data_IF_099237808087
#
_entry.id   IF_099237808087
#
_cell.length_a   1.000
_cell.length_b   1.000
_cell.length_c   1.000
_cell.angle_alpha   90.00
_cell.angle_beta   90.00
_cell.angle_gamma   90.00
#
_symmetry.space_group_name_H-M   'P 1'
#
loop_
_entity.id
_entity.type
_entity.pdbx_description
1 polymer ?
#
# COMPACT_ATOMS: atom_id res chain seq x y z
N UNK A 1 -41.19 35.19 10.24
CA UNK A 1 -40.25 35.22 9.04
C UNK A 1 -39.39 35.44 9.38
N UNK A 2 -38.22 34.86 9.22
CA UNK A 2 -36.91 34.71 8.92
C UNK A 2 -35.45 34.92 9.94
N UNK A 3 -35.23 34.31 10.52
CA UNK A 3 -33.47 34.15 10.92
C UNK A 3 -32.71 33.42 10.00
N UNK A 4 -31.65 34.13 9.85
CA UNK A 4 -30.95 33.49 9.18
C UNK A 4 -30.23 32.20 9.89
N UNK A 5 -29.85 31.08 9.77
CA UNK A 5 -29.12 30.56 10.23
C UNK A 5 -28.11 29.93 9.40
N UNK A 6 -26.46 30.61 9.18
CA UNK A 6 -25.03 30.44 8.52
C UNK A 6 -24.81 28.96 9.26
N UNK A 7 -25.73 28.25 8.21
CA UNK A 7 -24.84 26.64 8.55
C UNK A 7 -23.48 27.19 8.01
N UNK A 8 -22.27 26.82 8.35
CA UNK A 8 -21.30 26.49 8.25
C UNK A 8 -20.62 25.59 7.38
N UNK A 9 -20.54 26.47 5.81
CA UNK A 9 -20.61 25.31 4.91
C UNK A 9 -19.06 24.43 5.10
N UNK A 10 -18.73 23.37 5.58
CA UNK A 10 -17.83 22.72 5.32
C UNK A 10 -17.90 22.20 4.11
N UNK A 11 -17.15 22.78 3.30
CA UNK A 11 -16.60 22.21 2.17
C UNK A 11 -15.87 20.82 2.18
N UNK A 12 -15.83 19.78 2.62
CA UNK A 12 -14.99 18.49 2.88
C UNK A 12 -14.43 18.35 1.30
N UNK A 13 -12.84 18.77 1.56
CA UNK A 13 -12.70 18.43 0.00
C UNK A 13 -12.73 17.32 -0.62
N UNK A 14 -13.19 17.28 -1.67
CA UNK A 14 -13.41 16.01 -3.05
C UNK A 14 -11.95 15.09 -2.40
N UNK A 15 -12.03 13.65 -2.59
CA UNK A 15 -11.41 12.49 -2.43
C UNK A 15 -9.70 12.80 -3.56
N UNK A 16 -10.35 13.85 -4.80
CA UNK A 16 -9.83 14.24 -5.64
C UNK A 16 -8.12 15.06 -5.46
N UNK A 17 -8.68 16.10 -4.21
CA UNK A 17 -7.98 17.35 -3.55
C UNK A 17 -6.63 16.31 -2.89
N UNK A 18 -6.92 15.18 -2.31
CA UNK A 18 -6.03 14.46 -1.30
C UNK A 18 -5.46 13.57 -2.14
N UNK A 19 -5.51 13.25 -3.53
CA UNK A 19 -4.54 12.84 -4.38
C UNK A 19 -3.36 13.59 -4.85
N UNK A 20 -4.35 14.95 -5.10
CA UNK A 20 -3.02 15.62 -5.83
C UNK A 20 -2.09 16.63 -5.08
N UNK A 21 -2.04 15.76 -3.88
CA UNK A 21 -0.83 16.33 -2.99
C UNK A 21 -0.18 15.38 -2.68
N UNK A 22 0.47 14.41 -3.14
CA UNK A 22 1.24 13.52 -2.87
C UNK A 22 2.14 13.46 -3.80
N UNK A 23 3.30 14.09 -3.79
CA UNK A 23 4.53 14.34 -4.64
C UNK A 23 4.63 12.75 -4.86
N UNK A 24 5.22 12.06 -6.19
CA UNK A 24 5.59 11.16 -6.28
C UNK A 24 7.33 10.97 -5.71
N UNK A 25 7.15 10.21 -5.11
CA UNK A 25 8.63 10.35 -4.04
C UNK A 25 9.32 9.70 -5.17
N UNK A 26 10.25 10.63 -5.52
CA UNK A 26 11.05 10.51 -6.65
C UNK A 26 12.13 10.04 -6.25
N UNK A 27 12.17 8.69 -7.06
CA UNK A 27 12.96 7.51 -6.84
C UNK A 27 14.22 8.12 -7.33
N UNK A 28 14.78 8.36 -6.15
CA UNK A 28 16.29 9.13 -5.77
C UNK A 28 16.84 8.01 -5.66
N UNK A 29 17.68 8.02 -7.04
CA UNK A 29 18.43 6.27 -7.23
C UNK A 29 20.10 6.80 -6.81
N UNK A 30 20.30 6.26 -4.99
CA UNK A 30 21.18 6.38 -4.45
C UNK A 30 22.32 6.09 -4.91
N UNK A 31 23.49 6.15 -4.43
CA UNK A 31 24.78 5.56 -5.42
C UNK A 31 25.01 4.19 -5.23
N UNK A 32 23.91 3.98 -3.82
CA UNK A 32 23.82 2.32 -3.47
C UNK A 32 23.31 1.87 -4.23
N UNK A 33 22.30 2.17 -4.97
CA UNK A 33 21.30 1.45 -6.30
C UNK A 33 22.26 1.56 -7.59
N UNK A 34 22.30 2.24 -7.78
CA UNK A 34 23.44 3.06 -8.76
C UNK A 34 24.57 1.55 -9.08
N UNK A 35 25.34 1.93 -7.48
CA UNK A 35 26.57 0.42 -7.43
C UNK A 35 25.86 -1.01 -7.19
N UNK A 36 24.71 -1.64 -6.58
CA UNK A 36 24.32 -2.59 -6.57
C UNK A 36 23.97 -3.02 -8.33
N UNK A 37 23.23 -2.22 -9.02
CA UNK A 37 22.85 -2.81 -10.54
C UNK A 37 24.38 -2.71 -11.39
N UNK A 38 25.51 -1.96 -10.70
CA UNK A 38 26.56 -2.00 -11.42
C UNK A 38 27.10 -3.37 -11.14
N UNK A 39 27.39 -3.72 -10.12
CA UNK A 39 27.96 -5.11 -9.24
C UNK A 39 26.94 -6.25 -9.78
N UNK A 40 25.80 -6.25 -9.75
CA UNK A 40 24.81 -6.89 -10.61
C UNK A 40 25.18 -7.46 -11.98
N UNK A 41 25.27 -6.21 -12.69
CA UNK A 41 25.70 -6.05 -14.01
C UNK A 41 27.06 -6.76 -14.39
N UNK A 42 27.96 -6.53 -13.40
CA UNK A 42 29.30 -7.27 -13.93
C UNK A 42 29.11 -8.33 -13.00
N UNK A 43 28.83 -9.09 -12.13
CA UNK A 43 28.14 -10.34 -11.82
C UNK A 43 27.29 -11.21 -12.91
N UNK A 44 26.66 -10.58 -13.41
CA UNK A 44 26.01 -10.95 -14.71
C UNK A 44 27.20 -10.84 -16.23
N UNK A 45 28.01 -10.32 -16.44
CA UNK A 45 29.17 -10.21 -17.01
C UNK A 45 29.71 -11.70 -17.68
N UNK A 46 29.71 -12.90 -16.23
CA UNK A 46 30.34 -14.31 -16.26
C UNK A 46 29.08 -14.76 -17.18
N UNK A 47 29.52 -15.46 -18.47
CA UNK A 47 28.93 -15.79 -19.21
C UNK A 47 27.74 -17.21 -18.73
N UNK A 48 28.48 -17.48 -17.80
CA UNK A 48 27.64 -18.96 -17.56
C UNK A 48 26.75 -18.79 -15.97
N UNK A 49 26.74 -17.22 -15.38
CA UNK A 49 25.96 -17.06 -14.69
C UNK A 49 24.35 -15.96 -14.95
N UNK A 50 24.47 -15.98 -17.05
CA UNK A 50 23.61 -15.35 -16.70
C UNK A 50 22.01 -15.81 -16.80
N UNK A 51 22.16 -17.43 -17.19
CA UNK A 51 21.27 -18.23 -17.43
C UNK A 51 20.29 -18.46 -16.28
N UNK A 52 21.53 -18.54 -15.25
CA UNK A 52 21.23 -19.00 -13.76
C UNK A 52 20.38 -17.93 -12.95
N UNK A 53 20.86 -16.65 -13.08
CA UNK A 53 20.42 -15.34 -13.01
C UNK A 53 19.07 -15.02 -13.50
N UNK A 54 18.94 -15.33 -14.85
CA UNK A 54 17.63 -15.18 -15.30
C UNK A 54 16.62 -16.14 -14.38
N UNK A 55 16.81 -17.27 -14.42
CA UNK A 55 16.19 -18.20 -14.13
C UNK A 55 15.72 -18.00 -12.50
N UNK A 56 16.93 -17.35 -12.04
CA UNK A 56 16.35 -17.31 -10.26
C UNK A 56 15.51 -15.90 -10.82
N UNK A 57 15.72 -15.13 -11.42
CA UNK A 57 14.82 -14.13 -11.15
C UNK A 57 13.37 -13.98 -11.63
N UNK A 58 13.12 -14.87 -12.58
CA UNK A 58 11.76 -15.72 -13.14
C UNK A 58 11.49 -16.91 -11.72
N UNK A 59 12.11 -17.24 -11.34
CA UNK A 59 11.74 -18.74 -10.46
C UNK A 59 11.40 -17.64 -9.21
N UNK A 60 12.69 -16.87 -8.56
CA UNK A 60 12.03 -16.46 -7.34
C UNK A 60 10.53 -15.88 -7.05
N UNK A 61 10.21 -14.85 -7.90
CA UNK A 61 9.22 -14.44 -7.47
C UNK A 61 7.60 -15.62 -7.31
N UNK A 62 7.69 -16.97 -8.19
CA UNK A 62 6.83 -18.09 -8.34
C UNK A 62 6.98 -18.48 -6.91
N UNK A 63 8.51 -18.67 -6.27
CA UNK A 63 7.96 -19.28 -4.86
C UNK A 63 8.48 -18.14 -3.62
N UNK A 64 8.34 -17.17 -4.16
CA UNK A 64 8.22 -15.93 -3.01
C UNK A 64 6.75 -15.35 -2.89
N UNK A 65 5.88 -16.10 -3.46
CA UNK A 65 4.47 -16.23 -2.58
C UNK A 65 4.57 -15.40 -1.19
N UNK A 66 4.39 -13.94 -1.28
CA UNK A 66 3.97 -13.23 0.28
C UNK A 66 5.36 -13.54 1.03
N UNK A 67 6.80 -12.24 0.58
CA UNK A 67 7.35 -12.58 1.97
C UNK A 67 6.71 -12.36 3.82
N UNK A 68 7.13 -13.45 3.87
CA UNK A 68 6.48 -13.40 5.32
C UNK A 68 7.04 -12.72 6.04
N UNK A 69 6.66 -11.70 6.89
CA UNK A 69 7.39 -10.70 7.41
C UNK A 69 7.01 -9.03 6.99
N UNK A 70 6.49 -8.84 6.46
CA UNK A 70 6.31 -7.51 5.79
C UNK A 70 4.80 -6.89 6.65
N UNK A 71 4.72 -6.25 7.62
CA UNK A 71 3.49 -5.52 8.10
C UNK A 71 2.55 -4.88 7.06
N UNK A 72 1.42 -5.61 6.95
CA UNK A 72 0.29 -4.67 5.99
C UNK A 72 0.13 -3.23 6.21
N UNK A 73 0.33 -2.69 5.28
CA UNK A 73 0.49 -1.18 5.39
C UNK A 73 -1.45 -0.59 5.75
N UNK A 74 -2.08 -1.15 4.78
CA UNK A 74 -3.12 -0.61 4.29
C UNK A 74 -4.39 -2.13 3.94
N UNK A 75 -5.75 -2.26 4.25
CA UNK A 75 -6.60 -3.50 3.59
C UNK A 75 -5.97 -4.02 2.32
N UNK A 76 -5.71 -3.39 1.75
CA UNK A 76 -5.36 -4.22 -0.04
C UNK A 76 -4.19 -5.01 0.37
N UNK A 77 -2.98 -4.65 1.34
CA UNK A 77 -2.39 -5.74 1.72
C UNK A 77 -2.58 -7.14 2.92
N UNK A 78 -3.48 -6.72 3.35
CA UNK A 78 -4.36 -7.67 4.14
C UNK A 78 -4.88 -8.76 3.22
N UNK A 79 -5.89 -8.15 2.03
CA UNK A 79 -6.16 -8.89 1.09
C UNK A 79 -5.38 -10.05 0.44
N UNK A 80 -4.08 -9.13 -0.05
CA UNK A 80 -3.18 -9.83 -0.95
C UNK A 80 -2.29 -10.89 0.10
N UNK A 81 -2.24 -11.06 1.19
CA UNK A 81 -1.83 -12.19 1.71
C UNK A 81 -3.22 -13.04 2.37
N UNK A 82 -4.16 -12.77 2.24
CA UNK A 82 -4.98 -13.60 2.43
C UNK A 82 -6.50 -12.63 1.52
N UNK A 83 -7.24 -13.52 0.30
CA UNK A 83 -8.25 -13.24 -0.63
C UNK A 83 -9.18 -13.54 0.78
N UNK A 84 -9.10 -14.52 1.66
CA UNK A 84 -10.33 -15.45 2.37
C UNK A 84 -10.99 -14.58 3.10
N UNK A 85 -10.13 -13.50 3.99
CA UNK A 85 -10.81 -13.04 5.16
C UNK A 85 -11.67 -11.67 5.08
N UNK A 86 -12.74 -12.05 5.95
CA UNK A 86 -14.03 -11.46 5.92
C UNK A 86 -13.61 -9.88 6.60
N UNK A 87 -14.33 -8.80 5.99
CA UNK A 87 -14.75 -7.34 6.46
C UNK A 87 -14.77 -7.75 8.15
N UNK A 88 -13.51 -6.42 8.77
CA UNK A 88 -13.64 -6.64 9.75
C UNK A 88 -12.75 -5.51 10.65
N UNK A 89 -12.55 -5.55 11.67
CA UNK A 89 -11.06 -4.63 12.40
C UNK A 89 -9.91 -5.30 11.98
N UNK A 90 -8.78 -4.93 11.49
CA UNK A 90 -7.82 -5.10 11.47
C UNK A 90 -6.71 -4.14 11.95
N UNK A 91 -5.53 -4.62 12.51
CA UNK A 91 -4.12 -3.55 12.07
C UNK A 91 -3.45 -3.88 11.21
N UNK A 92 -2.83 -2.51 11.18
CA UNK A 92 -2.50 -2.06 9.79
C UNK A 92 -1.04 -0.98 10.82
N UNK A 93 -0.11 -0.73 9.30
CA UNK A 93 1.25 -0.31 9.97
C UNK A 93 1.34 0.59 8.70
N UNK A 94 0.96 1.89 8.89
CA UNK A 94 1.20 3.08 8.13
C UNK A 94 2.28 3.24 7.94
N UNK A 95 2.55 3.97 6.40
CA UNK A 95 3.99 4.41 6.34
C UNK A 95 4.98 5.59 7.29
N UNK A 96 5.65 5.20 8.02
CA UNK A 96 5.94 6.02 8.74
C UNK A 96 5.83 6.17 10.16
N UNK A 97 4.80 5.35 10.58
CA UNK A 97 4.69 4.76 12.04
C UNK A 97 4.96 3.46 12.49
N UNK A 98 5.62 3.43 13.10
CA UNK A 98 6.09 2.19 14.04
C UNK A 98 5.36 1.33 14.74
N UNK A 99 4.03 1.87 14.98
CA UNK A 99 3.02 1.30 16.02
C UNK A 99 1.55 0.84 14.72
N UNK A 100 1.18 0.03 15.28
CA UNK A 100 -0.07 -0.41 14.84
C UNK A 100 -1.39 -0.25 14.67
N UNK A 101 -2.64 0.69 14.11
CA UNK A 101 -3.48 1.09 14.07
C UNK A 101 -4.71 0.05 13.72
N UNK A 102 -5.81 -0.11 14.86
CA UNK A 102 -6.47 -0.75 14.51
C UNK A 102 -7.94 0.64 13.17
N UNK A 103 -8.14 -0.46 11.88
CA UNK A 103 -8.92 -0.29 11.39
C UNK A 103 -9.78 -0.91 10.65
N UNK A 104 -11.28 -0.74 10.52
CA UNK A 104 -12.38 -1.57 10.07
C UNK A 104 -11.89 -1.24 8.38
N UNK A 105 -11.57 -2.65 7.84
CA UNK A 105 -11.03 -3.21 6.35
C UNK A 105 -12.70 -3.76 5.67
N UNK A 106 -13.13 -3.21 4.61
CA UNK A 106 -14.40 -3.81 4.30
C UNK A 106 -13.72 -4.55 2.40
N UNK A 107 -13.85 -5.61 3.02
CA UNK A 107 -13.51 -6.84 1.84
C UNK A 107 -14.51 -7.40 0.77
N UNK A 108 -16.01 -6.75 1.32
CA UNK A 108 -16.52 -7.58 0.58
C UNK A 108 -17.42 -6.35 -0.58
N UNK A 109 -17.27 -4.98 0.01
CA UNK A 109 -18.23 -4.10 -0.80
C UNK A 109 -17.19 -3.53 -2.09
N UNK A 110 -18.06 -3.71 -3.42
CA UNK A 110 -17.24 -3.24 -4.35
C UNK A 110 -15.94 -3.67 -4.80
N UNK A 111 -15.21 -4.92 -4.32
CA UNK A 111 -14.42 -5.69 -5.04
C UNK A 111 -13.09 -5.58 -3.84
N UNK A 112 -14.04 -5.14 -2.40
CA UNK A 112 -12.97 -5.41 -1.20
C UNK A 112 -11.75 -4.23 -1.23
N UNK A 113 -11.43 -5.00 -0.09
CA UNK A 113 -9.35 -4.41 0.07
C UNK A 113 -9.99 -2.64 0.72
N UNK A 114 -11.25 -2.24 0.89
CA UNK A 114 -11.35 -0.86 1.69
C UNK A 114 -11.15 -0.74 2.99
N UNK A 115 -9.97 0.76 3.44
CA UNK A 115 -9.97 0.95 4.68
C UNK A 115 -11.05 2.39 4.75
N UNK A 116 -11.88 1.72 6.02
CA UNK A 116 -12.70 2.74 6.46
C UNK A 116 -12.36 3.94 6.83
N UNK A 117 -12.36 4.78 6.78
CA UNK A 117 -11.85 6.17 7.46
C UNK A 117 -12.45 6.68 8.17
N UNK A 118 -13.94 6.73 7.97
CA UNK A 118 -15.02 7.15 8.44
C UNK A 118 -16.48 6.52 8.50
N UNK A 119 -17.04 6.00 9.28
CA UNK A 119 -18.79 5.29 9.03
C UNK A 119 -19.24 6.16 10.11
N UNK A 120 -20.78 6.50 9.73
CA UNK A 120 -21.63 6.60 10.85
C UNK A 120 -22.84 5.62 10.56
N UNK A 121 -22.82 5.71 11.74
CA UNK A 121 -23.62 3.74 11.68
C UNK A 121 -25.08 4.32 12.53
N UNK A 122 -25.26 5.42 12.95
CA UNK A 122 -26.73 5.71 14.10
C UNK A 122 -27.57 6.94 13.18
N UNK A 123 -26.45 8.17 13.09
CA UNK A 123 -27.00 9.01 12.43
C UNK A 123 -28.08 10.04 13.37
N UNK A 124 -28.44 9.62 14.12
CA UNK A 124 -29.48 9.73 15.41
C UNK A 124 -29.37 10.95 16.48
#
# INVERSE_FOLDING_TARGET
MNSEREGSHFSFPSVQELQNGIPETQRSSSTIDLLLKFLLQFLQRSKMQRAALLSVLVLVPQLVGGLPGVPPVDCSDIYQQDNSRPSGVYTVYPVGDTYGVQVFCDMDSLGGQWMVFQKRTDGL
#
